data_IF_565343088859
#
_entry.id   IF_565343088859
#
_cell.length_a   1.000
_cell.length_b   1.000
_cell.length_c   1.000
_cell.angle_alpha   90.00
_cell.angle_beta   90.00
_cell.angle_gamma   90.00
#
_symmetry.space_group_name_H-M   'P 1'
#
loop_
_entity.id
_entity.type
_entity.pdbx_description
1 polymer ?
#
# COMPACT_ATOMS: atom_id res chain seq x y z
N UNK A 1 19.93 -44.31 25.27
CA UNK A 1 18.86 -44.04 24.62
C UNK A 1 18.45 -42.40 25.08
N UNK A 2 19.10 -42.15 24.38
CA UNK A 2 18.80 -40.26 24.11
C UNK A 2 19.28 -39.10 23.45
N UNK A 3 19.11 -39.79 21.99
CA UNK A 3 19.26 -39.03 20.73
C UNK A 3 18.09 -38.69 20.00
N UNK A 4 17.02 -38.51 20.62
CA UNK A 4 15.39 -38.14 20.02
C UNK A 4 14.85 -37.13 19.98
N UNK A 5 15.71 -35.91 20.97
CA UNK A 5 14.74 -35.12 21.44
C UNK A 5 14.86 -33.49 20.93
N UNK A 6 16.33 -33.54 20.04
CA UNK A 6 16.88 -32.22 19.85
C UNK A 6 16.50 -31.77 18.74
N UNK A 7 15.67 -32.41 17.65
CA UNK A 7 16.01 -32.29 16.29
C UNK A 7 14.57 -32.04 15.94
N UNK A 8 13.04 -31.21 16.76
CA UNK A 8 12.15 -30.74 16.39
C UNK A 8 12.17 -29.70 16.74
N UNK A 9 13.13 -29.09 17.65
CA UNK A 9 12.95 -27.38 17.91
C UNK A 9 13.18 -26.39 16.99
N UNK A 10 14.39 -27.04 15.86
CA UNK A 10 14.90 -26.17 14.75
C UNK A 10 13.83 -25.65 13.62
N UNK A 11 12.68 -26.82 13.87
CA UNK A 11 11.87 -27.01 12.41
C UNK A 11 10.67 -26.21 12.54
N UNK A 12 10.48 -25.88 13.71
CA UNK A 12 9.24 -24.44 13.76
C UNK A 12 10.22 -23.44 13.84
N UNK A 13 11.34 -22.72 13.95
CA UNK A 13 11.61 -21.62 13.91
C UNK A 13 11.72 -21.48 12.42
N UNK A 14 12.13 -21.76 11.53
CA UNK A 14 11.92 -21.22 10.32
C UNK A 14 10.85 -21.22 9.59
N UNK A 15 9.93 -21.94 9.94
CA UNK A 15 8.39 -21.81 9.60
C UNK A 15 7.71 -20.41 9.75
N UNK A 16 8.58 -19.61 10.59
CA UNK A 16 7.92 -18.37 11.27
C UNK A 16 8.38 -17.44 10.30
N UNK A 17 9.52 -17.58 9.23
CA UNK A 17 10.60 -16.40 8.93
C UNK A 17 9.84 -16.20 7.37
N UNK A 18 8.84 -17.12 7.18
CA UNK A 18 8.28 -17.48 5.71
C UNK A 18 6.98 -16.49 5.25
N UNK A 19 6.46 -16.26 6.75
CA UNK A 19 4.80 -15.44 6.72
C UNK A 19 5.36 -13.79 6.25
N UNK A 20 6.40 -13.05 6.11
CA UNK A 20 6.59 -11.73 5.89
C UNK A 20 6.78 -11.37 5.37
N UNK A 21 6.96 -12.09 3.76
CA UNK A 21 7.57 -12.17 2.60
C UNK A 21 5.96 -11.20 1.57
N UNK A 22 5.14 -11.74 1.92
CA UNK A 22 3.89 -11.76 0.77
C UNK A 22 3.55 -9.94 0.92
N UNK A 23 4.34 -9.26 -0.08
CA UNK A 23 3.51 -8.21 -0.82
C UNK A 23 3.50 -7.25 -0.33
N UNK A 24 4.94 -6.47 -0.68
CA UNK A 24 4.91 -5.38 -0.58
C UNK A 24 5.53 -5.16 -1.98
N UNK A 25 4.05 -4.84 -3.24
CA UNK A 25 4.52 -4.42 -4.15
C UNK A 25 5.18 -2.92 -4.45
N UNK A 26 6.01 -2.97 -4.86
CA UNK A 26 7.05 -1.88 -4.90
C UNK A 26 6.33 -0.56 -6.04
N UNK A 27 5.62 0.39 -4.99
CA UNK A 27 5.17 1.47 -5.85
C UNK A 27 5.66 1.72 -6.52
N UNK A 28 5.67 2.15 -7.84
CA UNK A 28 6.60 3.21 -8.46
C UNK A 28 5.92 4.64 -8.42
N UNK A 29 6.56 5.37 -8.76
CA UNK A 29 6.63 6.86 -8.32
C UNK A 29 7.33 7.53 -9.77
N UNK A 30 6.50 8.66 -9.78
CA UNK A 30 6.01 9.29 -9.56
C UNK A 30 4.34 8.70 -10.09
N UNK A 31 3.24 8.71 -9.59
CA UNK A 31 2.04 7.91 -9.84
C UNK A 31 0.46 9.32 -9.74
N UNK A 32 -0.48 8.44 -10.74
CA UNK A 32 -1.36 9.49 -11.10
C UNK A 32 -2.46 8.56 -10.30
N UNK A 33 -3.34 9.04 -9.36
CA UNK A 33 -4.46 8.46 -8.97
C UNK A 33 -5.49 9.04 -9.20
N UNK A 34 -6.72 8.52 -9.18
CA UNK A 34 -8.24 8.82 -8.95
C UNK A 34 -8.85 7.99 -7.73
N UNK A 35 -9.86 8.74 -7.40
CA UNK A 35 -10.65 7.43 -6.33
C UNK A 35 -12.21 7.36 -6.94
N UNK A 36 -12.45 6.94 -7.65
CA UNK A 36 -13.49 5.96 -7.77
C UNK A 36 -13.85 7.02 -8.93
N UNK A 37 -13.18 6.97 -9.76
CA UNK A 37 -13.05 8.03 -11.14
C UNK A 37 -14.33 9.38 -10.32
N UNK A 38 -14.45 9.98 -9.68
CA UNK A 38 -15.30 10.81 -8.41
C UNK A 38 -14.00 12.04 -8.60
N UNK A 39 -14.42 13.48 -9.42
CA UNK A 39 -13.54 14.49 -9.21
C UNK A 39 -13.35 14.54 -8.20
N UNK A 40 -14.47 14.90 -7.24
CA UNK A 40 -14.89 15.79 -5.77
C UNK A 40 -14.30 14.47 -4.72
N UNK A 41 -14.56 13.70 -5.15
CA UNK A 41 -13.31 12.76 -3.85
C UNK A 41 -12.12 12.76 -4.17
N UNK A 42 -11.70 12.72 -5.55
CA UNK A 42 -10.14 12.55 -5.67
C UNK A 42 -9.67 13.69 -5.55
N UNK A 43 -10.29 14.78 -5.89
CA UNK A 43 -9.85 16.64 -5.01
C UNK A 43 -9.43 15.98 -3.33
N UNK A 44 -10.16 15.67 -2.66
CA UNK A 44 -9.97 15.56 -1.53
C UNK A 44 -9.67 15.13 -0.96
N UNK A 45 -8.95 13.63 -1.50
CA UNK A 45 -8.30 13.02 -1.67
C UNK A 45 -6.84 13.23 -1.82
N UNK A 46 -6.65 13.83 -2.74
CA UNK A 46 -5.55 14.34 -3.16
C UNK A 46 -5.14 15.36 -1.98
N UNK A 47 -5.92 16.68 -1.83
CA UNK A 47 -5.64 17.51 -0.97
C UNK A 47 -5.22 16.81 0.36
N UNK A 48 -5.92 16.05 1.13
CA UNK A 48 -5.14 15.47 2.27
C UNK A 48 -4.03 14.66 2.46
N UNK A 49 -3.46 14.35 1.17
CA UNK A 49 -2.24 13.37 0.83
C UNK A 49 -1.05 14.34 0.47
N UNK A 50 -1.09 16.23 -0.26
CA UNK A 50 -0.51 16.86 -0.31
C UNK A 50 0.16 16.58 -1.63
N UNK A 51 -0.89 15.94 -2.41
CA UNK A 51 -0.59 15.86 -3.50
C UNK A 51 -0.57 16.73 -4.79
N UNK A 52 -0.66 16.78 -6.00
CA UNK A 52 -0.35 17.75 -7.29
C UNK A 52 -1.70 16.94 -7.82
N UNK A 53 -2.91 18.32 -7.86
CA UNK A 53 -4.65 17.98 -8.81
C UNK A 53 -4.58 18.61 -10.11
N UNK A 54 -4.25 17.21 -11.00
CA UNK A 54 -4.36 18.07 -12.43
C UNK A 54 -5.91 18.70 -12.97
N UNK A 55 -6.87 18.57 -11.80
CA UNK A 55 -8.48 18.19 -12.93
C UNK A 55 -9.05 16.92 -12.76
N UNK A 56 -8.27 15.53 -12.78
CA UNK A 56 -8.74 14.32 -12.53
C UNK A 56 -8.47 13.23 -11.87
N UNK A 57 -7.20 13.75 -11.54
CA UNK A 57 -5.97 12.60 -11.07
C UNK A 57 -5.44 13.29 -10.29
N UNK A 58 -4.32 13.01 -8.94
CA UNK A 58 -3.74 13.42 -8.04
C UNK A 58 -2.32 12.59 -8.57
N UNK A 59 -1.12 13.38 -8.71
CA UNK A 59 0.32 13.39 -8.95
C UNK A 59 0.93 13.26 -7.11
N UNK A 60 1.33 12.06 -7.55
CA UNK A 60 2.09 11.49 -6.07
C UNK A 60 3.36 11.33 -6.38
N UNK A 61 4.38 12.02 -5.68
CA UNK A 61 6.22 11.64 -5.90
C UNK A 61 6.82 11.14 -4.80
N UNK A 62 5.76 10.75 -4.03
CA UNK A 62 6.69 10.31 -2.47
C UNK A 62 5.19 9.14 -1.57
N UNK A 63 6.14 8.35 -1.63
CA UNK A 63 5.35 6.95 -1.13
C UNK A 63 4.71 7.94 0.31
N UNK A 64 4.84 8.54 0.76
CA UNK A 64 4.04 8.87 2.20
C UNK A 64 2.30 9.64 1.17
N UNK A 65 2.94 10.71 0.46
CA UNK A 65 1.97 11.02 -0.11
C UNK A 65 0.70 9.97 -1.05
N UNK A 66 1.58 9.03 -1.45
CA UNK A 66 0.78 7.73 -1.98
C UNK A 66 -0.13 7.32 -1.21
N UNK A 67 0.55 6.72 0.16
CA UNK A 67 -0.41 5.99 1.08
C UNK A 67 -1.09 6.61 1.66
N UNK A 68 -1.28 8.39 2.04
CA UNK A 68 -2.13 9.14 2.22
C UNK A 68 -3.51 9.49 1.39
N UNK A 69 -3.23 9.45 0.00
CA UNK A 69 -3.78 9.54 -1.19
C UNK A 69 -5.00 8.15 -0.87
N UNK A 70 -4.53 6.72 -0.57
CA UNK A 70 -5.31 5.58 -0.83
C UNK A 70 -5.89 5.64 0.70
N UNK A 71 -5.30 5.96 1.83
CA UNK A 71 -6.12 6.45 2.97
C UNK A 71 -7.06 6.80 2.94
N UNK A 72 -7.11 8.88 2.32
CA UNK A 72 -8.07 9.53 1.78
C UNK A 72 -9.07 9.45 1.15
N UNK A 73 -8.94 8.43 0.10
CA UNK A 73 -10.22 7.38 -0.67
C UNK A 73 -10.88 6.59 -0.20
N UNK A 74 -9.92 5.42 0.28
CA UNK A 74 -11.02 4.56 1.17
C UNK A 74 -11.91 5.22 2.36
N UNK A 75 -11.47 6.25 3.31
CA UNK A 75 -11.98 6.69 4.05
C UNK A 75 -13.62 7.69 3.60
N UNK A 76 -13.62 7.67 1.92
CA UNK A 76 -14.94 8.20 1.23
C UNK A 76 -15.42 6.98 0.89
N UNK A 77 -15.17 5.49 0.72
CA UNK A 77 -15.77 4.74 0.38
C UNK A 77 -15.37 4.48 -0.95
N UNK A 78 -14.61 5.27 -1.35
CA UNK A 78 -14.11 5.28 -2.89
C UNK A 78 -12.83 3.82 -3.22
N UNK A 79 -13.11 3.65 -4.27
CA UNK A 79 -12.33 2.56 -5.14
C UNK A 79 -11.13 3.38 -5.42
N UNK A 80 -9.89 3.31 -5.89
CA UNK A 80 -8.65 3.70 -6.32
C UNK A 80 -7.98 3.21 -7.35
N UNK A 81 -7.43 3.79 -8.79
CA UNK A 81 -6.63 3.59 -9.61
C UNK A 81 -6.15 4.13 -9.55
N UNK A 82 -4.63 3.68 -9.92
CA UNK A 82 -3.26 4.41 -10.20
C UNK A 82 -2.66 3.78 -11.05
N UNK A 83 -1.62 4.65 -12.10
CA UNK A 83 -1.22 4.62 -13.06
C UNK A 83 0.60 5.19 -12.92
N UNK A 84 1.30 5.26 -14.04
CA UNK A 84 2.92 5.68 -13.90
C UNK A 84 2.82 6.69 -15.91
#
# INVERSE_FOLDING_TARGET
MALNKISSIFLVAALALVVMSQGAEAVTLPAWCNCSNDQAKTKQACSIAGGNYDGGSCGLDQIGKYNAFLMGCSQQNGSYRCWH
#
